data_IF_192178667504
#
_entry.id   IF_192178667504
#
_cell.length_a   1.000
_cell.length_b   1.000
_cell.length_c   1.000
_cell.angle_alpha   90.00
_cell.angle_beta   90.00
_cell.angle_gamma   90.00
#
_symmetry.space_group_name_H-M   'P 1'
#
loop_
_entity.id
_entity.type
_entity.pdbx_description
1 polymer ?
#
# COMPACT_ATOMS: atom_id res chain seq x y z
N UNK A 1 -2.54 12.54 -18.03
CA UNK A 1 -3.02 13.42 -16.47
C UNK A 1 -4.38 12.15 -16.37
N UNK A 2 -4.81 11.50 -15.46
CA UNK A 2 -6.34 11.37 -15.16
C UNK A 2 -7.38 12.60 -14.94
N UNK A 3 -8.26 12.16 -15.64
CA UNK A 3 -9.76 12.72 -15.31
C UNK A 3 -9.79 12.83 -14.11
N UNK A 4 -11.01 13.89 -13.56
CA UNK A 4 -11.60 14.04 -12.50
C UNK A 4 -12.46 12.38 -12.46
N UNK A 5 -13.12 11.93 -13.61
CA UNK A 5 -14.09 10.92 -13.72
C UNK A 5 -13.34 9.73 -13.78
N UNK A 6 -12.32 9.56 -13.99
CA UNK A 6 -11.17 8.25 -14.11
C UNK A 6 -11.08 8.27 -12.77
N UNK A 7 -10.59 8.83 -11.86
CA UNK A 7 -10.17 9.16 -10.24
C UNK A 7 -11.20 8.54 -9.66
N UNK A 8 -12.39 8.96 -9.63
CA UNK A 8 -13.56 8.53 -9.10
C UNK A 8 -13.82 7.17 -9.22
N UNK A 9 -13.73 6.72 -10.38
CA UNK A 9 -14.05 5.59 -10.93
C UNK A 9 -13.28 4.65 -10.23
N UNK A 10 -11.80 5.12 -10.59
CA UNK A 10 -10.48 4.07 -10.16
C UNK A 10 -10.67 4.36 -8.47
N UNK A 11 -11.69 5.30 -7.36
CA UNK A 11 -10.98 5.06 -6.56
C UNK A 11 -12.52 4.12 -5.58
N UNK A 12 -13.15 4.42 -6.60
CA UNK A 12 -14.33 3.77 -6.25
C UNK A 12 -14.13 2.17 -6.70
N UNK A 13 -13.65 1.63 -7.40
CA UNK A 13 -13.18 0.39 -7.71
C UNK A 13 -12.87 0.01 -7.04
N UNK A 14 -11.22 0.22 -6.43
CA UNK A 14 -10.42 -0.26 -5.49
C UNK A 14 -11.38 0.01 -4.22
N UNK A 15 -12.14 0.56 -3.71
CA UNK A 15 -12.63 0.02 -2.61
C UNK A 15 -13.33 -0.73 -2.53
N UNK A 16 -13.95 -1.24 -3.28
CA UNK A 16 -14.99 -1.85 -3.79
C UNK A 16 -14.57 -3.36 -3.66
N UNK A 17 -12.99 -3.41 -3.99
CA UNK A 17 -11.95 -4.82 -3.85
C UNK A 17 -11.11 -5.08 -2.60
N UNK A 18 -11.49 -4.48 -1.94
CA UNK A 18 -11.05 -4.96 -0.09
C UNK A 18 -11.05 -5.90 0.12
N UNK A 19 -12.02 -6.66 -0.12
CA UNK A 19 -12.07 -8.63 0.53
C UNK A 19 -11.21 -9.30 -0.88
N UNK A 20 -11.79 -8.86 -2.50
CA UNK A 20 -11.08 -9.50 -3.01
C UNK A 20 -9.38 -9.58 -2.96
N UNK A 21 -8.95 -8.28 -2.72
CA UNK A 21 -7.32 -7.78 -2.29
C UNK A 21 -6.68 -8.70 -0.99
N UNK A 22 -7.69 -9.16 -0.38
CA UNK A 22 -7.30 -9.38 0.95
C UNK A 22 -7.33 -10.95 1.01
N UNK A 23 -8.29 -12.07 0.00
CA UNK A 23 -7.98 -13.11 -0.15
C UNK A 23 -7.04 -13.29 -1.39
N UNK A 24 -6.47 -12.05 -2.04
CA UNK A 24 -5.38 -12.43 -2.98
C UNK A 24 -4.43 -12.41 -2.44
N UNK A 25 -3.96 -11.56 -1.30
CA UNK A 25 -2.87 -11.25 -0.32
C UNK A 25 -2.82 -12.86 0.56
N UNK A 26 -3.86 -13.24 0.97
CA UNK A 26 -3.74 -14.22 1.78
C UNK A 26 -2.98 -15.22 1.27
N UNK A 27 -3.57 -15.91 -0.16
CA UNK A 27 -2.81 -16.74 -1.23
C UNK A 27 -1.47 -16.50 -1.01
N UNK A 28 -1.00 -15.26 -1.57
CA UNK A 28 0.44 -14.72 -1.87
C UNK A 28 0.87 -15.37 -0.66
N UNK A 29 0.97 -14.87 0.72
CA UNK A 29 1.37 -14.93 2.27
C UNK A 29 1.15 -16.94 2.06
N UNK A 30 0.40 -17.67 1.84
CA UNK A 30 0.36 -19.01 1.92
C UNK A 30 1.75 -19.71 1.47
N UNK A 31 1.90 -19.13 0.48
CA UNK A 31 3.56 -19.36 -1.16
C UNK A 31 4.59 -18.97 -0.48
N UNK A 32 4.58 -17.89 0.49
CA UNK A 32 5.84 -17.33 0.86
C UNK A 32 6.82 -17.88 2.55
N UNK A 33 5.84 -18.18 2.75
CA UNK A 33 5.91 -19.25 4.26
C UNK A 33 5.89 -17.66 5.49
N UNK A 34 5.53 -16.72 4.73
CA UNK A 34 5.04 -15.49 6.04
C UNK A 34 3.64 -16.19 7.02
N UNK A 35 3.70 -16.96 8.00
CA UNK A 35 2.41 -17.20 8.20
C UNK A 35 2.03 -16.95 9.70
N UNK A 36 2.79 -15.81 9.87
CA UNK A 36 2.20 -14.59 11.01
C UNK A 36 0.94 -14.31 11.04
N UNK A 37 0.59 -13.84 9.86
CA UNK A 37 -0.50 -12.64 9.23
C UNK A 37 -1.85 -13.89 9.20
N UNK A 38 -2.87 -13.53 10.32
CA UNK A 38 -4.18 -13.57 9.82
C UNK A 38 -4.46 -12.97 8.82
N UNK A 39 -5.83 -13.36 8.34
CA UNK A 39 -6.52 -12.90 7.12
C UNK A 39 -7.31 -11.06 7.78
N UNK A 40 -7.12 -11.21 9.28
CA UNK A 40 -7.78 -9.82 9.72
C UNK A 40 -7.02 -9.28 9.55
N UNK A 41 -5.23 -9.45 9.89
CA UNK A 41 -4.24 -8.46 9.79
C UNK A 41 -4.22 -8.00 8.09
N UNK A 42 -3.88 -9.21 7.18
CA UNK A 42 -4.06 -9.02 5.76
C UNK A 42 -5.19 -7.90 5.47
N UNK A 43 -6.43 -8.14 5.78
CA UNK A 43 -7.58 -7.42 5.82
C UNK A 43 -7.34 -5.87 5.95
N UNK A 44 -6.45 -5.77 7.32
CA UNK A 44 -6.15 -3.88 7.60
C UNK A 44 -5.32 -3.44 6.80
N UNK A 45 -4.53 -4.21 6.23
CA UNK A 45 -2.88 -3.74 5.46
C UNK A 45 -3.16 -3.16 4.33
N UNK A 46 -4.81 -4.47 3.37
CA UNK A 46 -5.09 -4.14 2.01
C UNK A 46 -6.23 -2.43 2.61
N UNK A 47 -6.97 -2.47 3.76
CA UNK A 47 -7.62 -1.21 4.01
C UNK A 47 -6.52 -0.20 3.90
N UNK A 48 -5.74 0.30 4.60
CA UNK A 48 -5.68 0.58 5.01
C UNK A 48 -4.24 1.33 3.37
N UNK A 49 -4.08 0.38 2.71
CA UNK A 49 -3.31 0.80 1.51
C UNK A 49 -4.40 1.47 0.17
N UNK A 50 -5.66 1.25 0.47
CA UNK A 50 -6.65 1.28 -0.49
C UNK A 50 -7.23 2.58 0.04
N UNK A 51 -7.58 3.49 1.39
CA UNK A 51 -8.01 4.73 2.17
C UNK A 51 -6.45 5.38 1.41
N UNK A 52 -5.33 4.82 1.62
CA UNK A 52 -4.36 6.10 0.75
C UNK A 52 -4.00 6.17 -0.61
N UNK A 53 -4.87 5.57 -1.41
CA UNK A 53 -4.80 5.66 -2.49
C UNK A 53 -5.87 6.23 -3.10
N UNK A 54 -6.70 6.14 -2.54
CA UNK A 54 -8.45 6.78 -2.74
C UNK A 54 -8.21 8.34 -2.32
N UNK A 55 -7.68 8.73 -1.14
CA UNK A 55 -7.11 10.32 -1.11
C UNK A 55 -6.58 10.68 -2.08
N UNK A 56 -5.15 10.06 -2.24
CA UNK A 56 -4.74 10.63 -3.35
C UNK A 56 -5.38 10.63 -4.85
N UNK A 57 -6.34 10.10 -4.88
CA UNK A 57 -7.42 9.94 -6.14
C UNK A 57 -8.42 11.01 -5.88
N UNK A 58 -9.47 11.47 -5.09
CA UNK A 58 -10.02 12.31 -4.71
C UNK A 58 -9.54 13.80 -3.72
N UNK A 59 -9.00 13.84 -3.18
CA UNK A 59 -9.24 14.11 -1.95
C UNK A 59 -8.38 15.75 -1.51
N UNK A 60 -6.81 15.77 -3.01
CA UNK A 60 -5.82 16.62 -3.08
C UNK A 60 -5.49 16.89 -1.66
N UNK A 61 -5.15 15.11 -1.36
CA UNK A 61 -4.61 15.82 0.07
C UNK A 61 -3.42 14.69 0.58
N UNK A 62 -2.89 14.33 1.20
CA UNK A 62 -1.22 13.33 1.65
C UNK A 62 -1.85 13.17 2.97
N UNK A 63 -2.69 13.68 3.84
CA UNK A 63 -3.01 12.81 5.14
C UNK A 63 -2.52 11.51 5.44
N UNK A 64 -3.32 10.40 5.04
CA UNK A 64 -3.48 9.13 5.72
C UNK A 64 -1.77 8.68 5.09
N UNK A 65 -1.18 8.85 3.92
CA UNK A 65 -0.40 8.71 3.57
C UNK A 65 0.87 9.01 4.60
N UNK A 66 0.48 10.42 5.02
CA UNK A 66 1.67 10.74 5.95
C UNK A 66 1.74 9.99 7.56
N UNK A 67 0.34 9.69 7.74
CA UNK A 67 -0.12 9.56 8.94
C UNK A 67 0.82 7.63 8.93
N UNK A 68 0.71 7.37 7.84
CA UNK A 68 0.88 5.95 7.35
C UNK A 68 2.53 5.71 7.60
N UNK A 69 3.29 6.29 7.30
CA UNK A 69 4.78 6.86 6.94
C UNK A 69 5.43 7.33 8.55
N UNK A 70 4.66 8.27 9.13
CA UNK A 70 5.26 8.59 10.24
C UNK A 70 4.62 8.35 11.08
N UNK A 71 4.05 6.87 11.47
CA UNK A 71 3.69 6.72 12.45
C UNK A 71 3.38 4.88 12.61
N UNK A 72 2.58 4.33 11.28
CA UNK A 72 2.67 3.09 11.12
C UNK A 72 4.01 1.85 10.93
N UNK A 73 4.68 2.80 9.63
CA UNK A 73 5.61 1.76 9.05
C UNK A 73 6.87 2.07 10.30
N UNK A 74 7.04 3.48 11.39
CA UNK A 74 8.21 3.38 12.44
C UNK A 74 7.49 2.39 13.42
N UNK A 75 6.28 2.01 13.81
CA UNK A 75 5.81 1.15 14.87
C UNK A 75 5.98 -0.12 14.13
N UNK A 76 5.71 -0.91 13.11
CA UNK A 76 6.01 -1.92 12.66
C UNK A 76 7.80 -2.33 12.87
N UNK A 77 8.43 -1.40 12.28
CA UNK A 77 9.72 -1.95 12.59
C UNK A 77 10.56 -1.92 13.79
N UNK A 78 9.72 -0.92 15.04
CA UNK A 78 9.98 -1.04 16.00
C UNK A 78 9.71 -2.19 16.82
N UNK A 79 8.44 -2.80 16.32
CA UNK A 79 7.68 -4.45 16.49
C UNK A 79 8.33 -5.49 15.97
N UNK A 80 9.58 -5.44 15.34
CA UNK A 80 10.18 -6.86 14.70
C UNK A 80 10.07 -6.92 13.34
N UNK A 81 9.30 -5.94 12.50
CA UNK A 81 9.12 -6.11 11.11
C UNK A 81 10.59 -5.74 10.63
N UNK A 82 11.18 -6.57 9.83
CA UNK A 82 11.89 -6.42 9.25
C UNK A 82 12.02 -5.73 7.88
N UNK A 83 13.29 -4.86 7.31
CA UNK A 83 13.02 -4.23 6.04
C UNK A 83 12.55 -5.11 4.74
N UNK A 84 13.08 -6.34 4.44
CA UNK A 84 12.43 -7.56 3.78
C UNK A 84 11.00 -7.74 3.66
N UNK A 85 10.79 -7.77 4.71
CA UNK A 85 9.32 -8.13 5.14
C UNK A 85 8.24 -7.06 4.58
N UNK A 86 8.46 -5.95 5.12
CA UNK A 86 7.61 -4.82 4.53
C UNK A 86 7.76 -4.30 3.45
N UNK A 87 8.87 -4.60 2.60
CA UNK A 87 9.05 -4.33 1.12
C UNK A 87 8.34 -5.51 0.24
N UNK A 88 8.32 -6.58 0.43
CA UNK A 88 7.30 -7.15 0.05
C UNK A 88 6.21 -7.72 0.21
N UNK A 89 5.29 -7.08 1.38
CA UNK A 89 3.96 -7.14 1.56
C UNK A 89 3.66 -6.17 0.79
N UNK A 90 4.15 -4.87 0.82
CA UNK A 90 3.96 -3.51 0.24
C UNK A 90 3.75 -3.94 -1.53
N UNK A 91 4.93 -4.55 -1.62
CA UNK A 91 5.11 -4.62 -3.83
C UNK A 91 3.94 -5.77 -4.10
N UNK A 92 3.79 -7.00 -3.23
CA UNK A 92 2.64 -7.44 -3.21
C UNK A 92 1.12 -7.21 -3.13
N UNK A 93 0.78 -6.43 -2.32
CA UNK A 93 0.11 -5.26 -2.31
C UNK A 93 -0.16 -4.42 -3.70
N UNK A 94 1.37 -3.72 -4.07
CA UNK A 94 0.86 -2.92 -5.12
C UNK A 94 0.98 -3.81 -6.35
N UNK A 95 1.42 -5.20 -6.90
CA UNK A 95 1.09 -5.90 -7.66
C UNK A 95 -0.11 -6.36 -7.77
N UNK A 96 -1.15 -6.89 -6.74
CA UNK A 96 -2.17 -7.16 -7.00
C UNK A 96 -3.21 -5.91 -7.37
N UNK A 97 -3.31 -5.02 -6.35
CA UNK A 97 -3.85 -3.80 -7.09
C UNK A 97 -3.49 -3.24 -8.37
N UNK A 98 -2.30 -3.38 -9.05
CA UNK A 98 -1.89 -2.70 -10.59
C UNK A 98 -2.48 -3.99 -11.22
N UNK A 99 -2.36 -4.82 -11.78
CA UNK A 99 -2.83 -6.12 -11.79
C UNK A 99 -4.63 -5.97 -12.11
N UNK A 100 -5.15 -5.82 -11.06
CA UNK A 100 -7.24 -5.68 -10.97
C UNK A 100 -7.51 -4.61 -12.01
N UNK A 101 -6.81 -3.31 -11.16
CA UNK A 101 -6.74 -1.92 -12.10
C UNK A 101 -6.71 -1.92 -13.65
N UNK A 102 -5.18 -2.69 -14.01
CA UNK A 102 -4.88 -2.70 -15.54
C UNK A 102 -5.96 -3.69 -16.55
N UNK A 103 -6.17 -4.74 -15.81
CA UNK A 103 -7.71 -5.80 -16.22
C UNK A 103 -8.96 -4.84 -16.32
N UNK A 104 -9.35 -3.99 -15.40
CA UNK A 104 -10.61 -3.94 -15.40
C UNK A 104 -10.82 -2.29 -15.88
N UNK A 105 -9.70 -1.81 -16.69
CA UNK A 105 -9.71 -0.61 -17.47
C UNK A 105 -9.21 -0.52 -18.45
N UNK A 106 -9.55 -1.63 -19.61
CA UNK A 106 -8.70 -1.64 -20.52
C UNK A 106 -8.78 -0.61 -21.81
N UNK A 107 -9.92 0.31 -21.29
CA UNK A 107 -10.39 1.45 -22.85
C UNK A 107 -9.76 2.54 -22.19
N UNK A 108 -9.41 2.97 -21.23
CA UNK A 108 -9.08 4.23 -20.89
C UNK A 108 -8.04 4.66 -21.16
N UNK A 109 -7.05 5.47 -21.93
CA UNK A 109 -5.87 5.64 -22.84
C UNK A 109 -4.97 4.97 -21.93
N UNK A 110 -4.31 3.67 -22.38
CA UNK A 110 -4.30 2.82 -21.30
C UNK A 110 -2.28 2.98 -20.84
N UNK A 111 -1.74 4.54 -21.42
CA UNK A 111 -0.94 4.80 -20.78
C UNK A 111 -0.93 5.71 -19.36
N UNK A 112 -2.00 6.97 -19.94
CA UNK A 112 -2.36 7.48 -18.61
C UNK A 112 -2.60 6.94 -17.04
N UNK A 113 -3.22 6.21 -17.52
CA UNK A 113 -3.83 5.17 -16.23
C UNK A 113 -2.81 3.92 -15.68
N UNK A 114 -1.71 3.64 -16.39
CA UNK A 114 -1.07 3.06 -16.48
C UNK A 114 0.56 3.73 -15.89
N UNK A 115 0.35 4.62 -15.99
CA UNK A 115 1.43 5.33 -15.74
C UNK A 115 1.45 5.88 -14.52
N UNK A 116 -0.04 6.46 -14.38
CA UNK A 116 -0.17 6.99 -12.70
C UNK A 116 -0.41 6.08 -12.20
N UNK A 117 -0.61 4.68 -12.01
CA UNK A 117 -0.78 3.66 -11.07
C UNK A 117 1.09 3.37 -10.77
N UNK A 118 1.77 3.24 -11.38
CA UNK A 118 2.92 2.91 -11.94
C UNK A 118 3.34 3.61 -10.95
N UNK A 119 3.51 5.25 -11.47
CA UNK A 119 4.22 6.47 -10.73
C UNK A 119 3.81 6.46 -8.75
N UNK A 120 2.68 6.22 -8.55
CA UNK A 120 1.67 6.16 -7.15
C UNK A 120 2.55 5.35 -6.36
N UNK A 121 2.84 4.07 -7.10
CA UNK A 121 3.22 2.93 -5.93
C UNK A 121 4.64 3.09 -5.92
N UNK A 122 5.84 3.37 -7.09
CA UNK A 122 6.69 3.33 -7.16
C UNK A 122 7.32 4.89 -6.22
N UNK A 123 6.07 5.72 -5.94
CA UNK A 123 6.30 6.90 -4.81
C UNK A 123 6.47 6.37 -3.81
N UNK A 124 5.46 5.54 -3.51
CA UNK A 124 4.84 5.33 -2.01
C UNK A 124 5.99 3.87 -1.98
N UNK A 125 6.35 2.97 -2.48
CA UNK A 125 7.33 2.01 -2.11
C UNK A 125 8.65 3.06 -1.69
N UNK A 126 8.83 4.05 -2.49
CA UNK A 126 10.32 4.65 -1.91
C UNK A 126 10.39 5.42 -0.64
N UNK A 127 9.12 6.20 -0.10
CA UNK A 127 8.79 6.80 1.14
C UNK A 127 8.79 6.06 2.08
N UNK A 128 7.92 4.54 1.68
CA UNK A 128 7.33 3.86 2.81
C UNK A 128 9.47 3.26 2.81
N UNK A 129 10.12 2.58 2.15
CA UNK A 129 11.34 2.07 2.33
C UNK A 129 12.81 3.41 2.87
N UNK A 130 12.32 4.58 2.69
CA UNK A 130 12.60 6.03 3.32
C UNK A 130 12.42 5.79 4.74
N UNK A 131 11.14 6.14 5.21
CA UNK A 131 10.94 6.07 6.56
C UNK A 131 11.01 4.93 7.34
N UNK A 132 11.19 3.44 6.62
CA UNK A 132 11.77 2.52 7.52
C UNK A 132 13.06 2.21 8.11
N UNK A 133 13.98 2.46 6.86
CA UNK A 133 15.48 2.82 6.84
C UNK A 133 15.60 4.03 8.31
N UNK A 134 15.17 4.76 7.98
CA UNK A 134 15.53 5.98 8.79
C UNK A 134 15.03 5.76 10.47
N UNK A 135 13.84 4.77 10.47
CA UNK A 135 13.58 4.22 12.05
C UNK A 135 14.87 3.04 12.59
N UNK A 136 15.32 2.66 11.16
CA UNK A 136 16.28 1.66 11.94
C UNK A 136 17.93 1.93 12.31
N UNK A 137 17.83 3.33 11.29
CA UNK A 137 19.14 4.27 11.41
C UNK A 137 19.35 4.87 13.20
N UNK A 138 17.62 5.39 13.23
CA UNK A 138 17.77 5.98 14.45
C UNK A 138 16.61 5.53 15.58
N UNK A 139 17.00 4.25 16.42
CA UNK A 139 16.16 3.89 17.35
C UNK A 139 15.55 4.83 18.21
N UNK A 140 14.42 4.74 18.38
CA UNK A 140 14.42 6.00 19.49
C UNK A 140 14.68 5.07 20.92
N UNK A 141 15.61 6.24 21.48
CA UNK A 141 16.23 6.04 22.84
C UNK A 141 15.30 5.85 24.02
N UNK A 142 15.44 4.63 24.44
CA UNK A 142 14.57 4.01 25.73
C UNK A 142 15.37 4.32 26.90
N UNK A 143 15.28 5.32 27.64
CA UNK A 143 15.92 5.87 29.10
C UNK A 143 15.29 4.83 29.28
N UNK A 144 15.88 3.82 29.80
CA UNK A 144 15.28 2.54 30.51
C UNK A 144 14.91 3.33 31.88
N UNK A 145 13.78 3.32 32.20
CA UNK A 145 13.22 3.36 33.46
C UNK A 145 13.25 2.39 34.40
#
# INVERSE_FOLDING_TARGET
MLTEGDRLQLAQFVQGNVEKYTDALARAVELTQAKDYQRQDLHQIIAGYVAIMSEALVEDSNEKRTFYLETVIPGLVTNGETLPKLLYGAASVSLIISMDVMHAFPSASPRNLSDWVADYFASFLRDMMASAIATVMHPPSYSSR
#
